data_IF_591260805388
#
_entry.id   IF_591260805388
#
_cell.length_a   1.000
_cell.length_b   1.000
_cell.length_c   1.000
_cell.angle_alpha   90.00
_cell.angle_beta   90.00
_cell.angle_gamma   90.00
#
_symmetry.space_group_name_H-M   'P 1'
#
loop_
_entity.id
_entity.type
_entity.pdbx_description
1 polymer ?
#
# COMPACT_ATOMS: atom_id res chain seq x y z
N UNK A 1 2.88 -8.69 -23.00
CA UNK A 1 4.29 -9.76 -22.23
C UNK A 1 3.66 -9.97 -21.16
N UNK A 2 3.99 -11.50 -20.48
CA UNK A 2 3.86 -12.08 -19.53
C UNK A 2 5.05 -11.74 -18.69
N UNK A 3 5.04 -11.63 -17.34
CA UNK A 3 6.17 -11.67 -16.10
C UNK A 3 7.14 -12.38 -16.29
N UNK A 4 8.01 -12.17 -16.15
CA UNK A 4 9.08 -13.35 -15.65
C UNK A 4 9.11 -13.76 -14.45
N UNK A 5 9.62 -14.49 -14.15
CA UNK A 5 9.59 -15.27 -12.65
C UNK A 5 10.11 -14.04 -11.76
N UNK A 6 11.40 -13.63 -11.94
CA UNK A 6 11.98 -12.29 -10.85
C UNK A 6 11.32 -10.87 -11.42
N UNK A 7 10.43 -10.83 -12.55
CA UNK A 7 9.50 -9.67 -11.77
C UNK A 7 8.91 -9.88 -11.46
N UNK A 8 8.12 -10.80 -11.46
CA UNK A 8 6.53 -11.20 -9.95
C UNK A 8 7.33 -11.31 -9.20
N UNK A 9 8.97 -11.75 -8.96
CA UNK A 9 9.01 -11.70 -7.14
C UNK A 9 9.06 -9.74 -7.23
N UNK A 10 9.43 -9.22 -7.73
CA UNK A 10 9.71 -7.80 -7.36
C UNK A 10 8.49 -7.09 -7.27
N UNK A 11 7.66 -7.56 -7.91
CA UNK A 11 6.20 -6.95 -7.86
C UNK A 11 5.24 -7.61 -6.22
N UNK A 12 5.62 -8.88 -6.25
CA UNK A 12 5.38 -8.98 -4.83
C UNK A 12 5.75 -8.71 -3.32
N UNK A 13 7.87 -8.35 -3.86
CA UNK A 13 8.12 -7.75 -2.64
C UNK A 13 7.58 -6.14 -2.18
N UNK A 14 7.07 -5.67 -3.53
CA UNK A 14 6.75 -4.26 -3.39
C UNK A 14 5.20 -4.21 -3.31
N UNK A 15 4.53 -5.57 -2.58
CA UNK A 15 3.32 -5.67 -2.21
C UNK A 15 2.13 -5.39 -2.87
N UNK A 16 2.53 -5.79 -4.13
CA UNK A 16 1.50 -5.64 -5.23
C UNK A 16 0.15 -6.84 -4.91
N UNK A 17 -1.11 -6.67 -5.12
CA UNK A 17 -1.96 -7.20 -5.61
C UNK A 17 -1.67 -8.21 -7.16
N UNK A 18 -2.64 -9.19 -7.03
CA UNK A 18 -2.68 -9.73 -8.30
C UNK A 18 -3.44 -8.49 -9.32
N UNK A 19 -4.06 -8.25 -8.80
CA UNK A 19 -4.96 -7.23 -10.00
C UNK A 19 -3.78 -5.86 -10.11
N UNK A 20 -3.57 -5.70 -8.99
CA UNK A 20 -2.35 -4.73 -9.74
C UNK A 20 -1.07 -4.96 -10.71
N UNK A 21 -0.61 -6.22 -10.63
CA UNK A 21 0.21 -6.64 -11.43
C UNK A 21 -0.49 -7.35 -12.53
N UNK A 22 -1.51 -7.82 -13.13
CA UNK A 22 -2.46 -7.77 -13.48
C UNK A 22 -2.84 -7.06 -14.73
N UNK A 23 -2.96 -5.55 -14.28
CA UNK A 23 -3.08 -4.52 -14.68
C UNK A 23 -1.88 -3.89 -15.71
N UNK A 24 -0.72 -3.86 -14.91
CA UNK A 24 0.46 -4.40 -15.91
C UNK A 24 1.15 -4.65 -17.09
N UNK A 25 0.49 -5.82 -16.83
CA UNK A 25 0.55 -6.87 -18.01
C UNK A 25 -0.31 -6.82 -18.71
N UNK A 26 -1.62 -6.38 -18.91
CA UNK A 26 -2.67 -6.43 -19.49
C UNK A 26 -3.02 -7.75 -19.42
N UNK A 27 -3.22 -8.42 -18.60
CA UNK A 27 -3.86 -9.62 -18.37
C UNK A 27 -4.71 -9.97 -17.38
N UNK A 28 -5.33 -10.92 -17.15
CA UNK A 28 -6.05 -11.64 -16.03
C UNK A 28 -5.89 -11.76 -14.78
N UNK A 29 -6.33 -11.34 -13.89
CA UNK A 29 -5.51 -11.91 -12.50
C UNK A 29 -5.39 -13.48 -12.27
N UNK A 30 -6.45 -14.27 -12.73
CA UNK A 30 -6.00 -15.73 -12.96
C UNK A 30 -4.74 -16.07 -13.37
N UNK A 31 -4.56 -15.55 -14.49
CA UNK A 31 -3.15 -15.59 -15.34
C UNK A 31 -2.02 -15.15 -13.92
N UNK A 32 -1.80 -14.66 -13.53
CA UNK A 32 -1.02 -14.10 -12.41
C UNK A 32 -1.23 -15.07 -11.24
N UNK A 33 -2.08 -15.65 -10.91
CA UNK A 33 -2.01 -16.75 -9.96
C UNK A 33 -1.60 -17.80 -10.53
N UNK A 34 -1.93 -18.22 -12.31
CA UNK A 34 -1.38 -19.08 -12.42
C UNK A 34 0.23 -19.32 -12.81
N UNK A 35 0.88 -17.88 -12.79
CA UNK A 35 2.19 -17.73 -12.77
C UNK A 35 3.40 -17.97 -11.63
N UNK A 36 2.33 -17.84 -10.52
CA UNK A 36 3.11 -17.80 -9.07
C UNK A 36 3.21 -19.37 -8.72
N UNK A 37 1.72 -20.14 -9.18
CA UNK A 37 1.84 -21.61 -8.87
C UNK A 37 2.62 -22.32 -9.76
N UNK A 38 2.78 -21.63 -10.52
CA UNK A 38 4.14 -22.37 -12.24
C UNK A 38 5.47 -21.95 -11.20
N UNK A 39 5.57 -20.87 -11.04
CA UNK A 39 6.86 -20.63 -10.73
C UNK A 39 7.04 -21.09 -9.20
N UNK A 40 6.31 -21.47 -8.24
CA UNK A 40 6.08 -22.20 -7.14
C UNK A 40 6.76 -21.30 -6.35
N UNK A 41 6.09 -20.04 -6.15
CA UNK A 41 6.36 -18.44 -5.17
C UNK A 41 5.15 -18.56 -3.89
N UNK A 42 5.75 -18.30 -2.65
CA UNK A 42 4.84 -18.00 -2.29
C UNK A 42 4.38 -16.31 -1.65
N UNK A 43 3.25 -16.23 -2.04
CA UNK A 43 2.99 -14.32 -2.23
C UNK A 43 2.54 -13.88 -0.79
N UNK A 44 2.69 -15.06 0.30
CA UNK A 44 2.79 -14.93 1.69
C UNK A 44 3.75 -14.25 2.56
N UNK A 45 5.02 -15.01 1.93
CA UNK A 45 6.11 -14.74 2.35
C UNK A 45 6.51 -13.71 1.19
N UNK A 46 6.91 -13.57 0.56
CA UNK A 46 7.07 -12.53 -0.87
C UNK A 46 6.95 -10.91 -0.23
N UNK A 47 5.49 -10.95 0.08
CA UNK A 47 4.79 -9.75 0.59
C UNK A 47 4.70 -9.49 2.22
N UNK A 48 5.80 -10.07 2.53
CA UNK A 48 5.69 -10.59 3.81
C UNK A 48 4.45 -9.77 4.56
N UNK A 49 3.83 -10.60 4.61
CA UNK A 49 2.22 -10.66 5.25
C UNK A 49 1.54 -10.44 6.88
N UNK A 50 2.98 -10.83 7.20
CA UNK A 50 3.15 -11.01 8.56
C UNK A 50 3.34 -9.33 9.60
N UNK A 51 4.32 -8.56 8.76
CA UNK A 51 4.45 -7.96 8.75
C UNK A 51 3.60 -6.17 8.96
N UNK A 52 3.89 -4.70 10.33
CA UNK A 52 3.01 -4.25 9.88
C UNK A 52 3.66 -3.23 9.21
N UNK A 53 3.00 -2.16 8.01
CA UNK A 53 3.60 -1.10 7.35
C UNK A 53 3.19 -0.11 7.70
N UNK A 54 4.03 1.05 7.22
CA UNK A 54 3.67 2.50 7.32
C UNK A 54 3.61 2.88 5.82
N UNK A 55 2.19 3.83 5.53
CA UNK A 55 1.94 3.90 3.93
C UNK A 55 1.85 5.35 4.42
N UNK A 56 1.20 5.65 2.92
CA UNK A 56 1.29 7.33 2.74
C UNK A 56 0.27 6.86 1.21
N UNK A 57 -0.72 8.24 1.20
CA UNK A 57 -1.77 8.16 0.33
C UNK A 57 -0.98 9.71 -0.16
N UNK A 58 -0.82 10.14 -1.87
CA UNK A 58 -0.21 10.79 -2.63
C UNK A 58 -1.77 11.26 -3.22
N UNK A 59 -1.61 12.76 -3.26
CA UNK A 59 -2.86 12.92 -4.51
C UNK A 59 -1.87 14.27 -5.34
N UNK A 60 -1.72 14.56 -6.10
CA UNK A 60 -0.49 15.07 -7.09
C UNK A 60 0.27 15.63 -6.51
N UNK A 61 1.02 14.26 -5.95
CA UNK A 61 2.72 14.33 -5.71
C UNK A 61 2.62 14.55 -4.17
N UNK A 62 1.32 14.87 -3.43
CA UNK A 62 1.29 15.56 -2.13
C UNK A 62 1.01 14.54 -1.14
N UNK A 63 1.38 14.36 0.17
CA UNK A 63 1.19 13.39 0.83
C UNK A 63 -0.25 13.85 1.49
N UNK A 64 -1.68 13.15 1.27
CA UNK A 64 -2.56 13.79 1.83
C UNK A 64 -3.12 12.81 3.34
N UNK A 65 -2.68 11.58 3.38
CA UNK A 65 -2.69 10.45 4.37
C UNK A 65 -1.75 9.51 4.68
N UNK A 66 -1.26 9.62 6.33
CA UNK A 66 -0.35 8.55 6.39
C UNK A 66 -1.15 7.91 7.63
N UNK A 67 -0.78 6.35 7.24
CA UNK A 67 -1.31 5.03 8.39
C UNK A 67 -0.09 4.23 8.67
N UNK A 68 -0.75 3.24 9.52
CA UNK A 68 -0.19 2.26 9.52
C UNK A 68 -1.10 0.79 9.74
N UNK A 69 -0.62 -0.37 9.62
CA UNK A 69 -1.32 -1.30 9.54
C UNK A 69 -0.98 -3.00 8.75
N UNK A 70 -1.71 -3.99 8.57
CA UNK A 70 -1.37 -4.93 8.04
C UNK A 70 -1.31 -4.63 6.43
N UNK A 71 -0.45 -5.29 6.00
CA UNK A 71 0.34 -5.19 4.17
C UNK A 71 -1.45 -4.68 3.23
N UNK A 72 -2.40 -4.76 3.26
CA UNK A 72 -3.63 -4.55 2.52
C UNK A 72 -4.23 -3.45 3.24
N UNK A 73 -4.01 -2.76 3.99
CA UNK A 73 -4.69 -1.89 4.86
C UNK A 73 -4.70 -0.56 3.79
N UNK A 74 -3.11 -0.06 3.40
CA UNK A 74 -3.42 1.28 2.58
C UNK A 74 -4.72 1.61 1.60
N UNK A 75 -5.18 0.11 0.89
CA UNK A 75 -5.81 -0.13 0.01
C UNK A 75 -7.46 -0.21 0.01
N UNK A 76 -7.97 -0.17 2.02
CA UNK A 76 -8.99 -0.26 2.24
C UNK A 76 -9.82 0.98 2.78
N UNK A 77 -10.34 1.14 1.41
CA UNK A 77 -11.42 2.84 1.44
C UNK A 77 -12.65 2.51 2.36
N UNK A 78 -12.94 1.42 2.62
CA UNK A 78 -14.49 1.26 3.90
C UNK A 78 -14.23 1.88 4.79
N UNK A 79 -12.97 1.43 5.69
CA UNK A 79 -12.44 2.18 6.76
C UNK A 79 -12.23 3.62 6.90
N UNK A 80 -12.43 4.38 5.66
CA UNK A 80 -12.28 5.90 5.71
C UNK A 80 -13.38 6.47 6.39
N UNK A 81 -13.42 7.43 7.31
CA UNK A 81 -14.38 8.25 8.19
C UNK A 81 -14.59 9.36 7.10
N UNK A 82 -13.23 9.92 6.59
CA UNK A 82 -13.43 11.21 5.71
C UNK A 82 -13.87 10.61 4.21
N UNK A 83 -15.08 11.36 3.85
CA UNK A 83 -15.75 11.04 2.45
C UNK A 83 -14.81 11.28 1.47
N UNK A 84 -14.50 12.64 1.77
CA UNK A 84 -13.71 12.99 0.32
C UNK A 84 -12.05 12.26 -0.11
N UNK A 85 -11.89 11.85 1.14
CA UNK A 85 -11.04 10.59 0.93
C UNK A 85 -10.84 9.30 0.15
N UNK A 86 -11.93 9.03 0.73
CA UNK A 86 -12.73 7.71 0.96
C UNK A 86 -12.93 7.96 -0.97
N UNK A 87 -13.90 8.61 -1.95
CA UNK A 87 -14.11 9.08 -2.97
C UNK A 87 -12.78 9.21 -3.62
N UNK A 88 -11.83 9.85 -3.28
CA UNK A 88 -10.72 9.41 -4.20
C UNK A 88 -9.94 8.40 -3.99
N UNK A 89 -9.97 7.27 -3.26
CA UNK A 89 -9.47 6.01 -3.37
C UNK A 89 -10.21 5.19 -4.19
N UNK A 90 -11.87 5.30 -3.69
CA UNK A 90 -13.15 4.96 -5.09
C UNK A 90 -12.18 5.20 -6.72
N UNK A 91 -12.25 6.50 -6.59
CA UNK A 91 -12.31 7.03 -8.23
C UNK A 91 -10.52 6.62 -8.88
N UNK A 92 -9.93 5.71 -7.51
CA UNK A 92 -8.08 5.73 -8.51
C UNK A 92 -7.34 6.77 -8.43
N UNK A 93 -7.97 8.02 -7.72
CA UNK A 93 -6.44 8.92 -7.85
C UNK A 93 -5.91 9.51 -6.25
N UNK A 94 -5.85 8.65 -6.01
CA UNK A 94 -5.15 8.28 -4.66
C UNK A 94 -3.75 7.42 -5.18
N UNK A 95 -2.44 7.27 -5.19
CA UNK A 95 -0.97 7.02 -5.00
C UNK A 95 -0.93 6.05 -3.82
N UNK A 96 -0.17 5.44 -3.56
CA UNK A 96 -0.33 4.31 -2.34
C UNK A 96 1.49 4.67 -2.46
N UNK A 97 1.83 5.02 -1.63
CA UNK A 97 3.74 4.15 -1.47
C UNK A 97 3.69 3.35 0.16
N UNK A 98 4.06 2.44 0.30
CA UNK A 98 4.87 1.84 1.76
C UNK A 98 6.06 2.05 2.04
N UNK A 99 6.15 2.59 3.15
CA UNK A 99 7.84 3.77 3.32
C UNK A 99 8.33 2.94 4.52
N UNK A 100 7.64 1.84 5.31
CA UNK A 100 8.15 1.47 6.65
C UNK A 100 7.31 -0.02 6.36
N UNK A 101 8.40 -0.76 7.39
CA UNK A 101 7.56 -1.82 7.41
C UNK A 101 8.57 -2.62 8.91
N UNK A 102 7.40 -3.22 9.72
CA UNK A 102 7.41 -3.20 11.20
C UNK A 102 6.84 -4.63 12.15
N UNK A 103 7.83 -5.42 12.58
CA UNK A 103 7.53 -6.66 13.15
C UNK A 103 6.44 -6.41 14.19
N UNK A 104 6.20 -5.40 15.30
CA UNK A 104 5.73 -5.30 15.82
C UNK A 104 4.75 -3.46 15.45
N UNK A 105 3.35 -3.63 15.96
CA UNK A 105 2.46 -2.48 16.03
C UNK A 105 2.68 -1.27 16.10
N UNK A 106 3.37 -1.37 17.52
CA UNK A 106 3.93 -0.03 18.03
C UNK A 106 4.89 0.74 17.64
N UNK A 107 5.72 0.42 17.56
CA UNK A 107 7.17 0.72 16.21
C UNK A 107 6.05 1.21 14.81
N UNK A 108 5.45 0.80 14.08
CA UNK A 108 5.15 1.22 12.96
C UNK A 108 3.74 2.62 13.51
N UNK A 109 3.01 2.81 14.65
CA UNK A 109 2.48 3.38 15.34
C UNK A 109 2.90 4.53 15.66
N UNK A 110 4.51 4.38 16.27
CA UNK A 110 5.40 6.16 16.38
C UNK A 110 5.98 6.27 15.14
N UNK A 111 5.98 5.61 14.09
CA UNK A 111 7.04 5.92 12.89
C UNK A 111 5.82 6.71 12.09
N UNK A 112 4.15 6.32 12.36
CA UNK A 112 3.34 7.10 11.09
C UNK A 112 2.82 8.33 12.24
N UNK A 113 3.16 8.64 13.59
CA UNK A 113 2.87 9.38 14.49
C UNK A 113 3.67 10.54 14.38
N UNK A 114 4.93 10.47 13.85
CA UNK A 114 6.58 11.20 12.86
C UNK A 114 6.44 11.54 12.12
N UNK A 115 5.96 10.87 10.98
CA UNK A 115 5.62 11.27 9.72
C UNK A 115 4.06 12.29 9.53
N UNK A 116 3.08 11.62 10.65
CA UNK A 116 2.10 12.95 10.22
C UNK A 116 2.42 14.09 10.99
N UNK A 117 2.82 14.02 11.67
CA UNK A 117 3.89 15.72 12.01
C UNK A 117 4.51 16.03 11.28
N UNK A 118 5.71 15.51 10.88
CA UNK A 118 6.58 15.84 9.95
C UNK A 118 5.79 16.96 8.58
N UNK A 119 4.89 16.17 8.01
CA UNK A 119 4.06 16.08 6.94
C UNK A 119 3.64 17.51 7.04
N UNK A 120 2.19 17.31 8.30
CA UNK A 120 1.50 18.44 9.16
C UNK A 120 1.92 19.61 9.49
N UNK A 121 3.62 19.43 9.61
CA UNK A 121 4.64 21.17 9.71
C UNK A 121 4.29 21.92 7.99
N UNK A 122 4.11 21.40 6.72
CA UNK A 122 4.31 21.12 5.74
C UNK A 122 2.81 21.39 5.13
N UNK A 123 2.03 21.46 5.80
CA UNK A 123 0.24 21.63 5.02
C UNK A 123 -0.23 20.35 4.20
N UNK A 124 0.78 19.43 4.86
CA UNK A 124 0.41 17.94 4.34
C UNK A 124 -0.29 17.09 5.16
N UNK A 125 -0.57 16.02 5.08
CA UNK A 125 -1.59 14.75 5.43
C UNK A 125 -2.65 15.47 5.88
N UNK A 126 -3.41 16.09 5.49
CA UNK A 126 -4.72 17.05 5.57
C UNK A 126 -5.68 15.63 5.80
N UNK A 127 -6.00 14.92 5.50
CA UNK A 127 -6.68 13.45 5.87
C UNK A 127 -6.32 13.17 7.29
N UNK A 128 -5.28 13.00 7.81
CA UNK A 128 -4.60 12.73 8.83
C UNK A 128 -5.26 13.85 10.36
N UNK A 129 -6.32 13.08 11.08
CA UNK A 129 -6.71 14.14 12.40
C UNK A 129 -5.98 14.33 12.82
N UNK A 130 -6.22 15.65 13.48
CA UNK A 130 -5.21 16.46 14.54
C UNK A 130 -4.43 15.60 15.39
N UNK A 131 -3.22 15.38 15.02
CA UNK A 131 -2.53 14.58 16.55
C UNK A 131 -2.32 15.49 17.74
N UNK A 132 -2.23 15.60 18.72
CA UNK A 132 -2.49 16.43 19.93
C UNK A 132 -1.33 15.68 20.92
#
# INVERSE_FOLDING_TARGET
MLPTKEKLIDHLLEKMTNQDIAKIYGVNYQKVIQLIKRYRLDPSELRRVNLYIVYEHHLNDKVVYVGSGVWYRCRRYTNRRNTVHRELMVSGKIQYKIVAEFKEINSARRHEKELIKKYKANGQAIFNKQVH
#
